data_IF_451091200461
#
_entry.id   IF_451091200461
#
_cell.length_a   1.000
_cell.length_b   1.000
_cell.length_c   1.000
_cell.angle_alpha   90.00
_cell.angle_beta   90.00
_cell.angle_gamma   90.00
#
_symmetry.space_group_name_H-M   'P 1'
#
loop_
_entity.id
_entity.type
_entity.pdbx_description
1 polymer ?
#
# COMPACT_ATOMS: atom_id res chain seq x y z
N UNK A 1 2.43 4.02 -57.01
CA UNK A 1 1.28 4.14 -56.02
C UNK A 1 0.96 3.04 -54.95
N UNK A 2 1.67 3.67 -53.73
CA UNK A 2 1.16 2.57 -52.66
C UNK A 2 0.49 3.56 -51.99
N UNK A 3 -0.78 3.30 -51.65
CA UNK A 3 -1.67 3.67 -50.63
C UNK A 3 -0.66 3.33 -49.06
N UNK A 4 -0.44 4.38 -48.37
CA UNK A 4 -0.36 4.03 -46.79
C UNK A 4 -1.58 4.31 -45.95
N UNK A 5 -2.20 3.11 -45.88
CA UNK A 5 -3.35 2.91 -45.17
C UNK A 5 -2.66 1.64 -43.81
N UNK A 6 -2.48 2.27 -43.51
CA UNK A 6 -1.84 0.88 -41.59
C UNK A 6 -0.90 1.52 -40.85
N UNK A 7 -1.71 3.02 -40.60
CA UNK A 7 -0.43 3.42 -39.31
C UNK A 7 -1.34 3.42 -38.50
N UNK A 8 -0.96 2.02 -37.51
CA UNK A 8 -1.00 1.51 -35.95
C UNK A 8 -1.58 2.32 -35.26
N UNK A 9 -3.32 2.69 -34.87
CA UNK A 9 -3.60 3.01 -33.45
C UNK A 9 -3.16 2.32 -33.01
N UNK A 10 -1.96 2.60 -32.21
CA UNK A 10 -1.63 2.36 -30.62
C UNK A 10 -2.49 3.66 -29.94
N UNK A 11 -3.06 2.39 -29.26
CA UNK A 11 -3.69 3.34 -27.92
C UNK A 11 -2.79 4.31 -27.05
N UNK A 12 -2.33 5.25 -27.38
CA UNK A 12 -1.77 6.16 -26.28
C UNK A 12 -2.05 5.57 -25.10
N UNK A 13 -1.14 4.66 -24.01
CA UNK A 13 -1.33 4.46 -22.86
C UNK A 13 -0.76 5.93 -21.82
N UNK A 14 -1.93 6.24 -21.24
CA UNK A 14 -1.89 7.70 -20.59
C UNK A 14 -1.40 7.37 -19.30
N UNK A 15 -0.58 8.21 -18.80
CA UNK A 15 0.49 7.38 -17.48
C UNK A 15 -0.09 8.49 -16.23
N UNK A 16 -0.72 8.53 -15.18
CA UNK A 16 -0.46 9.58 -14.21
C UNK A 16 0.50 9.28 -12.67
N UNK A 17 0.83 10.01 -12.45
CA UNK A 17 1.45 9.78 -10.96
C UNK A 17 1.30 10.77 -10.29
N UNK A 18 1.08 10.26 -8.41
CA UNK A 18 1.16 10.99 -7.30
C UNK A 18 1.90 10.27 -5.79
N UNK A 19 1.94 10.88 -4.95
CA UNK A 19 2.12 10.53 -3.86
C UNK A 19 1.49 10.86 -2.66
N UNK A 20 1.01 9.83 -1.89
CA UNK A 20 0.13 9.87 -0.94
C UNK A 20 0.91 10.11 0.51
N UNK A 21 0.75 10.99 1.38
CA UNK A 21 1.47 11.11 2.66
C UNK A 21 0.64 11.02 3.89
N UNK A 22 0.62 9.31 4.43
CA UNK A 22 -0.02 9.13 5.39
C UNK A 22 0.25 9.15 6.55
N UNK A 23 -0.25 9.80 7.43
CA UNK A 23 0.37 10.05 9.28
C UNK A 23 -0.02 8.76 9.90
N UNK A 24 1.38 8.33 10.70
CA UNK A 24 0.64 7.26 11.38
C UNK A 24 1.63 7.66 12.94
N UNK A 25 0.61 6.86 13.88
CA UNK A 25 0.83 7.48 15.38
C UNK A 25 1.73 6.21 16.40
N UNK A 26 2.00 5.51 15.56
CA UNK A 26 2.32 4.08 16.69
C UNK A 26 2.01 2.34 15.36
N UNK A 27 2.18 1.34 15.96
CA UNK A 27 1.76 0.13 15.17
C UNK A 27 0.22 -0.12 15.18
N UNK A 28 -0.33 -0.43 13.69
CA UNK A 28 -1.72 -0.38 13.37
C UNK A 28 -1.98 -0.21 11.72
N UNK A 29 -3.33 -0.12 11.37
CA UNK A 29 -3.62 -0.20 10.22
C UNK A 29 -4.38 1.53 10.00
N UNK A 30 -3.65 1.85 9.22
CA UNK A 30 -4.18 3.80 8.72
C UNK A 30 -4.62 3.34 7.31
N UNK A 31 -5.89 3.48 7.32
CA UNK A 31 -6.65 3.32 5.90
C UNK A 31 -6.56 4.84 5.23
N UNK A 32 -6.62 4.07 3.84
CA UNK A 32 -6.23 5.71 3.13
C UNK A 32 -7.22 5.20 1.82
N UNK A 33 -8.23 4.71 1.49
CA UNK A 33 -9.23 4.44 0.57
C UNK A 33 -9.43 5.59 0.17
N UNK A 34 -10.38 6.80 0.79
CA UNK A 34 -11.05 7.91 0.26
C UNK A 34 -9.81 8.70 -0.37
N UNK A 35 -8.61 8.75 -0.08
CA UNK A 35 -7.48 9.24 -0.27
C UNK A 35 -7.41 9.31 -1.72
N UNK A 36 -7.36 7.93 -2.28
CA UNK A 36 -7.16 7.10 -3.65
C UNK A 36 -8.65 7.46 -4.44
N UNK A 37 -9.39 7.02 -3.87
CA UNK A 37 -10.82 7.32 -4.86
C UNK A 37 -11.04 8.87 -5.00
N UNK A 38 -10.64 9.77 -4.39
CA UNK A 38 -10.66 11.26 -4.28
C UNK A 38 -9.83 11.64 -5.70
N UNK A 39 -8.28 11.20 -5.28
CA UNK A 39 -7.71 10.95 -6.27
C UNK A 39 -7.91 11.10 -7.74
N UNK A 40 -8.48 9.53 -7.78
CA UNK A 40 -8.99 9.24 -9.58
C UNK A 40 -10.17 9.95 -10.34
N UNK A 41 -11.00 10.45 -8.81
CA UNK A 41 -12.50 11.47 -9.06
C UNK A 41 -11.61 12.72 -9.82
N UNK A 42 -10.79 12.95 -9.43
CA UNK A 42 -10.33 14.40 -9.52
C UNK A 42 -9.36 14.31 -11.01
N UNK A 43 -9.03 13.61 -10.75
CA UNK A 43 -8.14 13.05 -12.40
C UNK A 43 -9.06 12.87 -13.85
N UNK A 44 -10.66 12.58 -12.93
CA UNK A 44 -11.40 11.74 -14.62
C UNK A 44 -10.81 10.68 -14.78
N UNK A 45 -10.08 9.67 -13.91
CA UNK A 45 -9.53 8.59 -14.73
C UNK A 45 -10.55 7.76 -15.29
N UNK A 46 -10.30 6.54 -16.51
CA UNK A 46 -11.14 6.09 -17.20
C UNK A 46 -10.70 4.63 -16.44
N UNK A 47 -10.78 3.47 -17.36
CA UNK A 47 -10.10 2.51 -17.61
C UNK A 47 -8.64 2.47 -17.11
N UNK A 48 -8.45 1.43 -16.28
CA UNK A 48 -7.09 0.99 -16.10
C UNK A 48 -6.21 0.18 -14.88
N UNK A 49 -5.29 0.40 -14.88
CA UNK A 49 -4.25 -0.48 -13.81
C UNK A 49 -3.42 0.52 -12.97
N UNK A 50 -4.18 0.80 -11.57
CA UNK A 50 -3.34 1.01 -10.27
C UNK A 50 -2.28 0.52 -9.63
N UNK A 51 -1.62 0.92 -9.58
CA UNK A 51 -0.58 0.55 -8.90
C UNK A 51 0.23 1.81 -7.43
N UNK A 52 0.06 0.83 -6.14
CA UNK A 52 0.49 1.82 -5.10
C UNK A 52 1.72 1.10 -4.72
N UNK A 53 2.76 1.86 -4.26
CA UNK A 53 3.90 1.27 -3.63
C UNK A 53 4.32 2.14 -2.30
N UNK A 54 4.67 1.31 -1.15
CA UNK A 54 4.93 2.23 -0.16
C UNK A 54 6.68 2.59 -0.35
N UNK A 55 7.11 3.81 0.16
CA UNK A 55 8.58 3.94 -0.24
C UNK A 55 9.34 3.72 1.39
N UNK A 56 9.27 2.39 1.91
CA UNK A 56 9.37 2.46 3.63
C UNK A 56 9.42 0.95 3.43
N UNK A 57 10.86 0.60 4.13
CA UNK A 57 11.25 -0.97 4.58
C UNK A 57 10.43 -1.55 6.05
N UNK A 58 10.05 -0.65 6.38
CA UNK A 58 9.37 -0.79 8.11
C UNK A 58 7.81 -0.61 8.34
N UNK A 59 6.84 -0.40 6.88
CA UNK A 59 5.85 -0.71 7.02
C UNK A 59 4.63 -1.15 5.88
N UNK A 60 4.14 -1.88 5.46
CA UNK A 60 3.39 -2.28 4.48
C UNK A 60 2.11 -1.82 3.99
N UNK A 61 1.68 -2.13 2.75
CA UNK A 61 0.63 -2.07 1.98
C UNK A 61 -0.53 -3.24 2.36
N UNK A 62 -2.08 -3.43 2.13
CA UNK A 62 -2.91 -4.01 2.43
C UNK A 62 -3.68 -3.74 1.71
N UNK A 63 -4.66 -4.79 1.37
CA UNK A 63 -5.80 -4.74 1.43
C UNK A 63 -6.40 -5.58 1.82
N UNK A 64 -7.83 -5.29 2.88
CA UNK A 64 -8.08 -6.23 3.94
C UNK A 64 -9.69 -4.81 4.50
N UNK A 65 -10.23 -6.23 5.29
CA UNK A 65 -11.45 -5.86 5.86
C UNK A 65 -11.49 -4.10 6.47
N UNK A 66 -12.36 -3.23 5.83
CA UNK A 66 -12.49 -2.08 6.55
C UNK A 66 -14.11 -1.61 7.59
N UNK A 67 -14.93 -2.81 7.41
CA UNK A 67 -16.30 -2.92 8.12
C UNK A 67 -15.93 -2.88 9.58
N UNK A 68 -15.54 -4.20 9.96
CA UNK A 68 -15.30 -4.72 11.73
C UNK A 68 -13.41 -4.43 12.12
N UNK A 69 -13.75 -3.40 13.26
CA UNK A 69 -12.52 -2.66 13.62
C UNK A 69 -11.57 -4.17 14.52
N UNK A 70 -12.29 -5.45 14.73
CA UNK A 70 -11.76 -6.50 14.92
C UNK A 70 -10.74 -7.08 14.50
N UNK A 71 -10.76 -7.10 13.24
CA UNK A 71 -9.85 -7.91 12.06
C UNK A 71 -9.20 -6.38 12.15
N UNK A 72 -8.89 -5.49 12.40
CA UNK A 72 -7.80 -4.90 12.44
C UNK A 72 -6.69 -5.30 13.75
N UNK A 73 -7.39 -5.50 14.75
CA UNK A 73 -6.66 -5.79 16.27
C UNK A 73 -6.46 -7.07 16.22
N UNK A 74 -7.41 -7.79 15.58
CA UNK A 74 -6.30 -9.60 15.39
C UNK A 74 -5.15 -9.52 14.54
N UNK A 75 -5.25 -8.35 13.43
CA UNK A 75 -4.21 -8.52 12.36
C UNK A 75 -3.27 -7.92 13.66
N UNK A 76 -3.89 -7.06 14.06
CA UNK A 76 -2.23 -6.52 14.87
C UNK A 76 -1.68 -7.43 15.96
N UNK A 77 -2.56 -8.15 16.89
CA UNK A 77 -2.05 -8.78 17.95
C UNK A 77 -1.50 -10.38 17.16
N UNK A 78 -1.75 -10.71 16.05
CA UNK A 78 -1.05 -11.78 15.06
C UNK A 78 -0.01 -11.68 14.75
N UNK A 79 0.64 -10.32 14.17
CA UNK A 79 1.57 -10.13 13.81
C UNK A 79 3.09 -9.47 15.04
N UNK A 80 2.24 -9.18 16.09
CA UNK A 80 2.88 -8.90 17.11
C UNK A 80 3.51 -10.08 17.87
N UNK A 81 2.86 -11.18 18.32
CA UNK A 81 3.15 -12.48 18.35
C UNK A 81 4.14 -12.92 17.42
N UNK A 82 3.73 -12.79 16.25
CA UNK A 82 4.30 -13.77 14.94
C UNK A 82 5.92 -13.04 15.00
N UNK A 83 6.12 -11.41 15.28
CA UNK A 83 7.35 -11.19 14.90
C UNK A 83 7.33 -10.13 16.24
N UNK A 84 7.47 -10.76 17.79
CA UNK A 84 8.13 -9.80 18.76
C UNK A 84 9.28 -8.73 18.44
N UNK A 85 9.42 -8.33 19.76
CA UNK A 85 10.39 -6.62 19.62
C UNK A 85 11.81 -7.63 19.47
N UNK A 86 12.81 -6.94 19.45
CA UNK A 86 14.03 -7.49 19.61
C UNK A 86 14.67 -7.55 20.79
N UNK A 87 14.26 -7.46 22.01
CA UNK A 87 14.43 -7.45 23.12
C UNK A 87 13.92 -8.88 23.82
N UNK A 88 12.73 -9.09 23.23
CA UNK A 88 11.88 -10.55 23.43
C UNK A 88 13.29 -11.75 23.03
N UNK A 89 13.43 -12.55 24.29
CA UNK A 89 14.52 -13.69 24.14
C UNK A 89 14.15 -14.20 23.08
N UNK A 90 13.04 -14.67 22.40
CA UNK A 90 13.06 -15.56 21.01
C UNK A 90 13.95 -14.91 20.36
N UNK A 91 13.89 -13.34 20.51
CA UNK A 91 14.55 -12.29 19.19
C UNK A 91 16.06 -12.39 19.53
N UNK A 92 16.71 -13.01 20.23
CA UNK A 92 17.96 -12.55 20.61
C UNK A 92 19.26 -13.09 19.20
N UNK A 93 18.74 -13.61 18.36
CA UNK A 93 20.03 -13.53 17.17
C UNK A 93 19.60 -12.64 16.21
N UNK A 94 18.90 -11.70 16.29
CA UNK A 94 18.81 -10.11 15.50
C UNK A 94 20.02 -9.63 16.12
N UNK A 95 20.92 -8.90 15.05
CA UNK A 95 21.88 -7.92 15.20
C UNK A 95 21.70 -6.94 14.75
N UNK A 96 20.83 -5.67 14.43
CA UNK A 96 20.26 -5.25 13.88
C UNK A 96 19.42 -4.77 15.27
N UNK A 97 19.94 -3.67 16.54
CA UNK A 97 19.07 -3.28 16.93
C UNK A 97 18.99 -1.86 17.25
N UNK A 98 20.41 -1.25 16.66
CA UNK A 98 20.31 0.00 17.27
C UNK A 98 19.46 0.95 16.93
N UNK A 99 17.89 0.95 16.67
CA UNK A 99 17.19 2.27 16.23
C UNK A 99 16.18 1.54 16.86
N UNK A 100 16.34 0.99 18.01
CA UNK A 100 15.42 0.39 18.98
C UNK A 100 14.51 -1.00 18.77
N UNK A 101 13.84 -1.67 19.57
CA UNK A 101 13.46 -2.64 20.24
C UNK A 101 12.29 -3.38 18.48
N UNK A 102 11.61 -2.26 18.08
CA UNK A 102 10.30 -2.48 16.95
C UNK A 102 11.39 -2.03 15.76
N UNK A 103 12.33 -1.99 15.26
CA UNK A 103 12.88 -1.62 14.35
C UNK A 103 13.08 -2.68 13.16
N UNK A 104 13.94 -4.04 13.41
CA UNK A 104 13.95 -5.37 12.69
C UNK A 104 12.93 -5.95 12.73
N UNK A 105 12.38 -5.97 13.99
CA UNK A 105 10.87 -6.78 13.65
C UNK A 105 10.24 -5.95 12.47
N UNK A 106 10.42 -4.47 12.60
CA UNK A 106 9.57 -4.09 11.35
C UNK A 106 9.66 -4.40 10.13
N UNK A 107 11.24 -4.32 9.98
CA UNK A 107 11.55 -4.64 8.50
C UNK A 107 11.24 -6.31 8.54
N UNK A 108 10.91 -7.33 9.39
CA UNK A 108 10.85 -8.60 9.31
C UNK A 108 9.19 -8.92 8.89
N UNK A 109 8.37 -7.74 9.51
CA UNK A 109 6.74 -7.71 9.24
C UNK A 109 6.90 -7.11 7.85
N UNK A 110 7.53 -6.42 7.15
CA UNK A 110 7.65 -5.85 5.77
C UNK A 110 8.13 -6.41 4.85
N UNK A 111 8.86 -7.55 5.28
CA UNK A 111 9.45 -8.42 4.16
C UNK A 111 8.48 -9.49 4.10
N UNK A 112 7.31 -9.79 4.42
CA UNK A 112 6.57 -10.84 4.66
C UNK A 112 4.57 -10.58 4.12
N UNK A 113 5.16 -9.44 4.15
CA UNK A 113 3.70 -8.12 3.66
C UNK A 113 4.00 -7.36 2.14
N UNK A 114 3.17 -7.43 1.74
CA UNK A 114 3.03 -6.52 0.23
C UNK A 114 3.17 -5.03 0.80
N UNK A 115 4.61 -4.79 -0.54
CA UNK A 115 4.90 -3.04 -0.24
C UNK A 115 4.26 -2.93 -1.58
N UNK A 116 3.61 -3.62 -2.53
CA UNK A 116 3.00 -2.81 -3.71
C UNK A 116 1.46 -3.55 -3.82
N UNK A 117 0.95 -2.88 -4.15
CA UNK A 117 -0.88 -3.58 -4.37
C UNK A 117 -0.96 -2.84 -5.98
N UNK A 118 -2.12 -3.86 -6.57
CA UNK A 118 -2.27 -3.35 -8.40
C UNK A 118 -3.46 -3.67 -8.12
N UNK A 119 -4.58 -2.49 -8.30
CA UNK A 119 -6.14 -2.81 -8.32
C UNK A 119 -6.54 -2.32 -9.96
N UNK A 120 -7.32 -2.95 -10.35
CA UNK A 120 -8.00 -2.55 -11.47
C UNK A 120 -8.78 -0.89 -11.14
N UNK A 121 -9.00 -0.33 -12.08
CA UNK A 121 -9.82 1.11 -11.81
C UNK A 121 -10.55 0.86 -13.31
N UNK A 122 -12.34 0.74 -12.84
CA UNK A 122 -13.16 0.75 -13.92
C UNK A 122 -13.94 2.37 -14.06
N UNK A 123 -14.06 2.82 -14.89
CA UNK A 123 -14.88 4.31 -14.63
C UNK A 123 -14.91 4.97 -13.69
N UNK A 124 -13.08 4.75 -13.31
CA UNK A 124 -12.66 6.12 -12.50
C UNK A 124 -12.79 5.91 -11.21
N UNK A 125 -13.33 4.38 -10.74
CA UNK A 125 -13.08 3.88 -9.46
C UNK A 125 -12.47 2.47 -9.62
N UNK A 126 -11.81 2.09 -8.50
CA UNK A 126 -11.14 1.02 -7.49
C UNK A 126 -12.17 -0.25 -7.64
N UNK A 127 -11.76 -1.28 -8.31
CA UNK A 127 -12.44 -2.35 -8.47
C UNK A 127 -12.21 -3.22 -7.08
N UNK A 128 -12.71 -2.44 -5.74
CA UNK A 128 -13.00 -3.07 -4.07
C UNK A 128 -13.94 -3.84 -4.04
N UNK A 129 -13.95 -5.05 -3.56
CA UNK A 129 -15.03 -5.37 -2.89
C UNK A 129 -15.58 -5.17 -1.16
N UNK A 130 -16.90 -4.97 -1.26
CA UNK A 130 -17.58 -4.34 -0.30
C UNK A 130 -16.94 -3.80 0.87
N UNK A 131 -16.25 -4.75 1.17
CA UNK A 131 -15.46 -4.86 2.69
C UNK A 131 -13.79 -4.40 2.23
N UNK A 132 -13.07 -4.27 1.36
CA UNK A 132 -12.18 -3.82 0.81
C UNK A 132 -11.65 -2.33 1.08
N UNK A 133 -10.78 -2.46 2.01
CA UNK A 133 -9.80 -1.07 2.73
C UNK A 133 -8.58 -1.09 2.10
N UNK A 134 -8.04 0.25 1.29
CA UNK A 134 -6.67 0.29 1.34
C UNK A 134 -6.11 0.65 2.57
N UNK A 135 -4.86 -0.28 3.41
CA UNK A 135 -4.20 0.27 4.17
C UNK A 135 -2.23 0.49 4.31
N UNK A 136 -2.04 1.46 4.68
CA UNK A 136 -0.58 1.30 5.70
C UNK A 136 -0.54 0.30 6.77
N UNK A 137 0.22 -0.78 6.76
CA UNK A 137 0.40 -1.22 8.09
C UNK A 137 1.32 -1.07 8.50
N UNK A 138 1.55 0.22 9.82
CA UNK A 138 2.55 0.39 10.60
C UNK A 138 3.26 -0.20 11.01
N UNK A 139 4.30 -0.77 11.55
CA UNK A 139 4.97 -1.34 11.90
C UNK A 139 5.73 -1.16 13.15
N UNK A 140 6.33 0.60 13.25
CA UNK A 140 7.29 0.80 14.11
C UNK A 140 5.77 1.45 15.44
N UNK A 141 6.64 1.69 16.43
CA UNK A 141 5.82 1.88 17.52
C UNK A 141 5.49 3.50 17.48
N UNK A 142 6.67 4.68 17.06
CA UNK A 142 6.96 5.68 17.18
C UNK A 142 5.78 6.28 15.66
N UNK A 143 5.54 7.61 15.52
CA UNK A 143 4.62 8.27 14.94
C UNK A 143 5.69 8.52 13.41
N UNK A 144 5.20 8.44 12.63
CA UNK A 144 5.78 8.49 11.31
C UNK A 144 5.03 9.21 10.06
N UNK A 145 5.25 9.49 8.84
CA UNK A 145 4.95 10.20 7.56
C UNK A 145 5.69 8.92 6.75
N UNK A 146 4.34 7.77 6.58
CA UNK A 146 4.45 7.17 5.46
C UNK A 146 3.93 7.41 4.06
N UNK A 147 4.69 7.25 2.43
CA UNK A 147 4.94 7.40 1.46
C UNK A 147 4.64 6.55 0.90
N UNK A 148 3.54 6.42 0.15
CA UNK A 148 2.46 5.66 -0.87
C UNK A 148 3.11 6.26 -2.56
N UNK A 149 3.72 5.65 -3.06
CA UNK A 149 3.87 6.16 -4.52
C UNK A 149 2.67 5.35 -5.38
N UNK A 150 2.19 6.57 -6.36
CA UNK A 150 0.48 5.91 -7.10
C UNK A 150 1.13 5.90 -8.38
N UNK A 151 0.90 5.10 -9.39
CA UNK A 151 1.17 4.76 -11.09
C UNK A 151 -0.14 4.38 -11.34
N UNK A 152 -0.80 5.31 -12.09
CA UNK A 152 -2.66 4.83 -13.18
C UNK A 152 -1.25 4.79 -14.29
N UNK A 153 -1.51 3.75 -14.83
CA UNK A 153 -1.72 3.32 -16.47
C UNK A 153 -3.20 3.37 -17.05
N UNK A 154 -3.73 4.03 -17.48
CA UNK A 154 -4.91 4.23 -18.49
C UNK A 154 -4.81 3.70 -19.81
N UNK A 155 -5.67 2.89 -19.62
CA UNK A 155 -6.96 2.31 -20.85
C UNK A 155 -7.45 2.91 -21.65
N UNK A 156 -6.76 3.27 -23.07
CA UNK A 156 -7.53 4.49 -24.00
C UNK A 156 -8.20 3.42 -24.70
#
# INVERSE_FOLDING_TARGET
MLEPRNLRMAALLTAMQTSFGIETRGQGLYEFTGQVDAWLRDRKAGDGLLTLFIRHTSASLLIQENADPDVQRDLQAYFSRLVPPSDDPSMRYLRHTMEGPDDMPAHIKAAMMPVSLTIPVSGGRMVLGTWQGLYVFEHRDRPHLRKVAAHLAVSA
#
